data_IF_815513757458
#
_entry.id   IF_815513757458
#
_cell.length_a   1.000
_cell.length_b   1.000
_cell.length_c   1.000
_cell.angle_alpha   90.00
_cell.angle_beta   90.00
_cell.angle_gamma   90.00
#
_symmetry.space_group_name_H-M   'P 1'
#
loop_
_entity.id
_entity.type
_entity.pdbx_description
1 polymer ?
#
# COMPACT_ATOMS: atom_id res chain seq x y z
N UNK A 1 12.76 -11.11 6.20
CA UNK A 1 11.25 -10.76 5.68
C UNK A 1 10.71 -10.74 7.04
N UNK A 2 10.11 -11.75 7.40
CA UNK A 2 9.31 -12.09 8.51
C UNK A 2 9.00 -11.08 9.43
N UNK A 3 10.16 -10.62 10.48
CA UNK A 3 10.62 -9.56 11.19
C UNK A 3 10.33 -8.01 10.58
N UNK A 4 10.57 -7.56 9.26
CA UNK A 4 9.92 -6.43 8.72
C UNK A 4 8.63 -6.33 8.79
N UNK A 5 7.82 -7.58 8.16
CA UNK A 5 6.56 -7.76 7.95
C UNK A 5 5.71 -7.64 9.77
N UNK A 6 6.55 -7.98 10.74
CA UNK A 6 6.02 -7.72 11.93
C UNK A 6 5.64 -5.97 12.80
N UNK A 7 6.75 -5.14 11.67
CA UNK A 7 6.96 -4.13 12.47
C UNK A 7 5.54 -3.28 10.93
N UNK A 8 5.27 -3.93 10.29
CA UNK A 8 4.04 -3.14 9.20
C UNK A 8 3.14 -3.77 9.93
N UNK A 9 2.43 -4.92 10.34
CA UNK A 9 1.58 -5.06 11.08
C UNK A 9 -0.23 -4.56 12.19
N UNK A 10 1.17 -3.14 12.85
CA UNK A 10 0.92 -2.60 14.07
C UNK A 10 0.66 -1.40 13.19
N UNK A 11 0.74 -0.85 12.13
CA UNK A 11 0.72 0.52 11.95
C UNK A 11 -0.62 0.45 11.57
N UNK A 12 -1.14 2.18 11.95
CA UNK A 12 -2.49 2.49 11.49
C UNK A 12 -2.18 3.31 10.20
N UNK A 13 -3.72 4.16 9.36
CA UNK A 13 -3.72 4.54 8.78
C UNK A 13 -3.94 6.07 9.59
N UNK A 14 -3.63 6.95 9.04
CA UNK A 14 -3.50 8.44 9.81
C UNK A 14 -4.40 9.94 8.87
N UNK A 15 -4.19 9.18 7.61
CA UNK A 15 -5.51 9.56 6.41
C UNK A 15 -6.94 9.47 6.74
N UNK A 16 -7.63 10.05 6.02
CA UNK A 16 -9.13 9.31 5.93
C UNK A 16 -10.15 9.20 4.55
N UNK A 17 -10.61 8.15 4.53
CA UNK A 17 -11.59 7.54 3.70
C UNK A 17 -10.37 6.84 2.84
N UNK A 18 -9.79 7.26 1.30
CA UNK A 18 -9.00 6.28 1.16
C UNK A 18 -7.32 7.11 0.60
N UNK A 19 -7.74 8.41 1.45
CA UNK A 19 -5.95 8.46 1.64
C UNK A 19 -5.75 7.80 2.76
N UNK A 20 -4.70 6.66 2.03
CA UNK A 20 -4.04 5.60 2.90
C UNK A 20 -2.43 5.70 3.02
N UNK A 21 -2.49 6.99 3.42
CA UNK A 21 -1.30 7.83 4.40
C UNK A 21 -1.07 7.06 6.02
N UNK A 22 0.53 6.15 5.48
CA UNK A 22 0.57 5.25 7.28
C UNK A 22 0.69 6.26 8.34
N UNK A 23 0.38 6.25 9.77
CA UNK A 23 1.45 6.29 10.56
C UNK A 23 2.60 5.41 10.82
N UNK A 24 3.71 6.43 10.39
CA UNK A 24 4.94 5.34 10.50
C UNK A 24 5.70 5.43 11.94
N UNK A 25 4.88 6.31 12.89
CA UNK A 25 5.69 6.37 14.39
C UNK A 25 5.98 4.62 14.98
N UNK A 26 5.32 4.17 14.58
CA UNK A 26 5.34 2.55 15.47
C UNK A 26 6.52 1.89 14.45
N UNK A 27 7.08 2.32 13.13
CA UNK A 27 8.24 2.09 12.53
C UNK A 27 9.27 2.02 12.94
N UNK A 28 9.49 3.34 13.73
CA UNK A 28 11.19 4.16 14.39
C UNK A 28 11.11 3.59 15.20
N UNK A 29 10.15 3.11 16.52
CA UNK A 29 10.16 2.78 17.52
C UNK A 29 8.67 1.25 17.70
N UNK A 30 9.42 0.50 17.37
CA UNK A 30 8.47 -0.90 17.30
C UNK A 30 8.38 -1.48 18.68
N UNK A 31 7.33 -1.84 19.23
CA UNK A 31 7.21 -2.48 20.36
C UNK A 31 7.49 -3.95 20.32
N UNK A 32 6.73 -4.50 19.24
CA UNK A 32 6.57 -6.09 18.96
C UNK A 32 8.34 -6.80 18.88
N UNK A 33 8.05 -7.54 19.67
CA UNK A 33 9.34 -8.08 20.05
C UNK A 33 9.70 -9.18 18.65
N UNK A 34 10.78 -9.23 17.97
CA UNK A 34 11.25 -9.01 16.56
C UNK A 34 11.05 -8.64 15.77
N UNK A 35 10.30 -7.37 15.75
CA UNK A 35 10.67 -6.44 14.98
C UNK A 35 11.80 -6.08 14.09
N UNK A 36 11.67 -5.99 12.86
CA UNK A 36 13.34 -5.30 12.42
C UNK A 36 12.94 -3.38 12.19
N UNK A 37 13.76 -2.82 12.83
CA UNK A 37 13.46 -1.08 13.31
C UNK A 37 13.65 -0.26 12.50
N UNK A 38 14.24 -0.37 11.12
CA UNK A 38 14.69 0.01 9.57
C UNK A 38 13.81 -0.60 8.43
N UNK A 39 12.56 0.61 8.59
CA UNK A 39 11.72 -0.27 7.33
C UNK A 39 11.34 1.58 6.96
N UNK A 40 11.27 1.67 5.11
CA UNK A 40 10.61 2.49 4.08
C UNK A 40 9.45 2.12 3.59
N UNK A 41 8.24 2.49 3.89
CA UNK A 41 7.45 2.97 3.10
C UNK A 41 7.24 3.40 1.70
N UNK A 42 6.93 2.78 0.69
CA UNK A 42 6.55 3.63 -0.80
C UNK A 42 5.21 4.16 -0.81
N UNK A 43 5.38 4.94 -1.00
CA UNK A 43 3.81 5.51 -1.66
C UNK A 43 3.24 6.03 -3.09
N UNK A 44 2.10 5.27 -3.84
CA UNK A 44 1.90 5.99 -4.74
C UNK A 44 0.24 7.07 -4.68
N UNK A 45 1.15 7.98 -5.36
CA UNK A 45 -0.02 8.56 -5.53
C UNK A 45 -0.61 8.91 -6.81
N UNK A 46 -1.93 9.03 -6.74
CA UNK A 46 -2.89 8.58 -7.78
C UNK A 46 -4.03 9.83 -7.31
N UNK A 47 -4.81 10.47 -8.64
CA UNK A 47 -5.99 11.05 -8.18
C UNK A 47 -7.12 10.06 -7.79
N UNK A 48 -8.47 10.14 -7.32
CA UNK A 48 -9.28 9.17 -6.94
C UNK A 48 -10.47 9.60 -8.07
N UNK A 49 -10.55 10.39 -8.89
CA UNK A 49 -10.76 11.07 -10.19
C UNK A 49 -10.32 11.53 -11.23
N UNK A 50 -10.51 11.66 -12.44
CA UNK A 50 -9.75 11.19 -13.70
C UNK A 50 -10.90 12.12 -14.46
N UNK A 51 -10.65 13.03 -15.40
CA UNK A 51 -11.53 13.84 -16.49
C UNK A 51 -11.80 12.97 -17.43
N UNK A 52 -10.55 12.36 -18.14
CA UNK A 52 -11.12 11.00 -19.21
C UNK A 52 -11.15 9.57 -18.21
N UNK A 53 -12.31 9.01 -18.78
CA UNK A 53 -12.20 7.55 -18.89
C UNK A 53 -11.20 6.79 -18.69
N UNK A 54 -10.65 6.94 -19.94
CA UNK A 54 -9.14 6.11 -20.50
C UNK A 54 -8.27 6.13 -19.52
N UNK A 55 -8.46 7.12 -19.02
CA UNK A 55 -7.37 7.54 -18.12
C UNK A 55 -7.17 6.77 -16.20
N UNK A 56 -8.57 7.03 -16.13
CA UNK A 56 -9.34 6.53 -15.03
C UNK A 56 -8.97 4.82 -14.79
N UNK A 57 -9.51 4.13 -16.53
CA UNK A 57 -9.11 3.04 -16.40
C UNK A 57 -7.98 2.55 -16.70
N UNK A 58 -6.67 3.22 -17.48
CA UNK A 58 -5.68 2.62 -17.09
C UNK A 58 -4.24 2.53 -15.76
N UNK A 59 -4.93 3.83 -15.00
CA UNK A 59 -4.36 3.84 -13.25
C UNK A 59 -4.92 2.88 -12.85
N UNK A 60 -6.01 2.23 -12.98
CA UNK A 60 -6.73 1.16 -11.85
C UNK A 60 -6.52 0.07 -12.28
N UNK A 61 -6.31 -0.27 -13.96
CA UNK A 61 -5.27 -1.40 -14.10
C UNK A 61 -3.74 -1.31 -13.66
N UNK A 62 -3.50 -0.53 -13.57
CA UNK A 62 -2.20 -0.50 -12.49
C UNK A 62 -1.83 -0.45 -11.53
N UNK A 63 -2.76 0.17 -10.97
CA UNK A 63 -2.46 0.04 -9.73
C UNK A 63 -3.46 -1.39 -9.10
N UNK A 64 -3.73 -2.34 -9.85
CA UNK A 64 -4.65 -3.95 -9.72
C UNK A 64 -3.59 -4.51 -9.99
N UNK A 65 -2.65 -4.31 -10.55
CA UNK A 65 -0.77 -4.78 -11.33
C UNK A 65 0.01 -4.70 -10.21
N UNK A 66 0.04 -4.20 -9.32
CA UNK A 66 1.38 -3.54 -8.79
C UNK A 66 0.56 -4.23 -7.24
N UNK A 67 -0.55 -3.90 -7.06
CA UNK A 67 -1.10 -4.67 -5.90
C UNK A 67 -1.48 -6.59 -6.10
N UNK A 68 -1.43 -7.24 -7.39
CA UNK A 68 -1.65 -8.66 -7.56
C UNK A 68 -0.35 -9.20 -7.77
N UNK A 69 -0.22 -9.06 -9.29
CA UNK A 69 1.11 -9.84 -9.98
C UNK A 69 2.23 -8.91 -9.85
N UNK A 70 2.06 -7.66 -9.66
CA UNK A 70 3.83 -7.15 -9.70
C UNK A 70 4.22 -6.99 -7.81
N UNK A 71 3.54 -7.72 -7.49
CA UNK A 71 4.15 -8.07 -5.98
C UNK A 71 5.30 -9.59 -5.75
N UNK A 72 5.40 -10.34 -6.61
CA UNK A 72 5.75 -11.62 -7.39
C UNK A 72 7.73 -11.08 -7.61
N UNK A 73 8.16 -12.01 -6.61
CA UNK A 73 9.60 -11.68 -7.03
C UNK A 73 10.18 -10.67 -6.13
N UNK A 74 9.58 -9.80 -5.52
CA UNK A 74 9.54 -8.76 -4.65
C UNK A 74 10.79 -9.25 -3.53
N UNK A 75 10.33 -10.19 -2.65
CA UNK A 75 11.47 -10.76 -1.66
C UNK A 75 12.56 -10.92 -2.17
N UNK A 76 12.65 -12.10 -3.57
CA UNK A 76 13.92 -12.03 -4.08
C UNK A 76 14.56 -11.02 -4.14
N UNK A 77 14.52 -9.56 -4.10
CA UNK A 77 15.19 -8.43 -4.71
C UNK A 77 15.48 -7.33 -3.57
N UNK A 78 14.74 -8.18 -2.09
CA UNK A 78 14.92 -7.35 -0.94
C UNK A 78 13.55 -6.32 -0.52
N UNK A 79 12.88 -7.02 -1.15
CA UNK A 79 11.88 -5.74 -0.87
C UNK A 79 10.91 -6.43 -0.17
N UNK A 80 9.88 -6.11 0.54
CA UNK A 80 8.67 -6.61 1.40
C UNK A 80 7.38 -6.23 0.84
N UNK A 81 6.83 -7.41 0.26
CA UNK A 81 5.76 -7.16 -0.63
C UNK A 81 4.19 -6.54 0.36
N UNK A 82 3.11 -6.34 -0.09
CA UNK A 82 2.17 -5.65 0.91
C UNK A 82 1.78 -6.68 1.53
N UNK A 83 1.80 -6.78 2.83
CA UNK A 83 0.92 -7.69 3.46
C UNK A 83 -0.42 -7.83 3.30
N UNK A 84 -1.14 -8.88 3.45
CA UNK A 84 -2.63 -9.24 3.08
C UNK A 84 -3.44 -8.43 3.86
N UNK A 85 -3.08 -8.48 5.57
CA UNK A 85 -3.60 -7.43 5.96
C UNK A 85 -3.99 -5.92 5.75
N UNK A 86 -3.48 -5.25 4.76
CA UNK A 86 -3.50 -4.18 3.91
C UNK A 86 -4.22 -4.11 2.27
N UNK A 87 -3.46 -5.29 1.91
CA UNK A 87 -4.38 -5.51 0.32
C UNK A 87 -5.66 -5.59 0.10
N UNK A 88 -6.47 -6.04 1.32
CA UNK A 88 -8.14 -5.61 0.93
C UNK A 88 -8.14 -4.16 1.15
N UNK A 89 -7.74 -3.27 1.92
CA UNK A 89 -8.17 -1.88 1.98
C UNK A 89 -7.60 -1.14 0.70
N UNK A 90 -6.41 -1.42 0.05
CA UNK A 90 -5.85 -0.93 -0.55
C UNK A 90 -6.72 -1.22 -2.24
N UNK A 91 -7.31 -2.46 -2.39
CA UNK A 91 -8.26 -2.66 -3.24
C UNK A 91 -9.31 -2.28 -3.27
N UNK A 92 -9.62 -1.32 -2.12
CA UNK A 92 -11.25 -0.53 -2.07
C UNK A 92 -10.74 0.24 -2.92
N UNK A 93 -9.60 0.96 -1.94
CA UNK A 93 -9.25 2.40 -2.63
C UNK A 93 -9.14 2.31 -3.95
N UNK A 94 -8.42 1.76 -4.70
CA UNK A 94 -8.33 1.33 -5.90
C UNK A 94 -9.27 1.34 -6.81
N UNK A 95 -10.56 0.23 -6.19
CA UNK A 95 -11.57 0.39 -6.81
C UNK A 95 -12.64 1.42 -6.94
N UNK A 96 -12.12 2.59 -6.13
CA UNK A 96 -13.12 3.74 -5.88
C UNK A 96 -12.49 4.91 -6.71
N UNK A 97 -11.26 4.76 -7.63
CA UNK A 97 -10.84 5.08 -8.54
C UNK A 97 -12.00 5.24 -9.71
N UNK A 98 -12.11 6.43 -10.32
CA UNK A 98 -13.09 6.54 -11.04
C UNK A 98 -12.87 8.07 -11.73
N UNK A 99 -14.00 7.88 -13.27
CA UNK A 99 -14.04 9.41 -14.07
C UNK A 99 -15.31 10.22 -13.34
N UNK A 100 -14.91 11.26 -13.58
CA UNK A 100 -15.42 12.35 -13.09
C UNK A 100 -16.87 12.34 -14.14
N UNK A 101 -17.55 12.47 -13.69
CA UNK A 101 -19.41 12.69 -14.48
C UNK A 101 -19.20 14.03 -14.67
#
# INVERSE_FOLDING_TARGET
METAGKAIDGVKFKGEGNDLVLDTTSFYMPTEPGSYPIVLAAYEIVCSQYPDPEVATAVKAFMHSALGNGQNGLEENGYIPVPEAFKTRLTEAVDAINATT
#
